data_IF_683231037705
#
_entry.id   IF_683231037705
#
_cell.length_a   1.000
_cell.length_b   1.000
_cell.length_c   1.000
_cell.angle_alpha   90.00
_cell.angle_beta   90.00
_cell.angle_gamma   90.00
#
_symmetry.space_group_name_H-M   'P 1'
#
loop_
_entity.id
_entity.type
_entity.pdbx_description
1 polymer ?
#
# COMPACT_ATOMS: atom_id res chain seq x y z
N UNK A 1 8.55 -4.03 23.68
CA UNK A 1 7.39 -5.21 24.08
C UNK A 1 6.39 -4.37 22.78
N UNK A 2 5.77 -5.63 22.66
CA UNK A 2 4.85 -5.61 21.82
C UNK A 2 3.85 -5.60 22.27
N UNK A 3 2.65 -4.22 21.53
CA UNK A 3 1.21 -4.17 22.34
C UNK A 3 0.28 -4.14 21.28
N UNK A 4 -1.05 -4.35 21.61
CA UNK A 4 -2.31 -5.06 21.25
C UNK A 4 -3.15 -3.71 21.15
N UNK A 5 -3.85 -3.09 20.27
CA UNK A 5 -4.91 -2.59 20.28
C UNK A 5 -6.24 -3.17 20.39
N UNK A 6 -7.09 -3.30 21.19
CA UNK A 6 -8.52 -4.18 21.08
C UNK A 6 -9.40 -3.62 21.55
N UNK A 7 -9.94 -2.41 21.45
CA UNK A 7 -10.53 -1.73 22.53
C UNK A 7 -11.78 -2.19 22.37
N UNK A 8 -12.29 -2.27 23.91
CA UNK A 8 -13.57 -2.41 24.22
C UNK A 8 -15.07 -1.59 23.44
N UNK A 9 -15.65 -1.79 22.85
CA UNK A 9 -16.88 -0.66 22.70
C UNK A 9 -16.41 -0.33 21.43
N UNK A 10 -14.96 -0.68 20.67
CA UNK A 10 -15.05 -0.19 19.66
C UNK A 10 -15.61 -0.93 18.19
N UNK A 11 -15.80 -1.06 17.08
CA UNK A 11 -16.37 -1.89 15.89
C UNK A 11 -15.65 -3.40 15.22
N UNK A 12 -16.41 -4.15 15.34
CA UNK A 12 -15.96 -5.65 15.19
C UNK A 12 -16.47 -5.67 13.55
N UNK A 13 -15.15 -7.22 13.57
CA UNK A 13 -16.07 -7.77 11.79
C UNK A 13 -17.02 -8.49 12.59
N UNK A 14 -18.28 -8.92 11.63
CA UNK A 14 -19.46 -9.77 11.38
C UNK A 14 -19.31 -11.33 11.94
N UNK A 15 -18.13 -12.07 11.89
CA UNK A 15 -17.29 -13.08 11.90
C UNK A 15 -16.57 -12.82 13.33
N UNK A 16 -15.90 -14.36 14.33
CA UNK A 16 -14.70 -14.18 14.88
C UNK A 16 -13.54 -14.24 14.36
N UNK A 17 -12.78 -13.31 14.46
CA UNK A 17 -11.24 -13.00 14.22
C UNK A 17 -10.55 -12.85 15.07
N UNK A 18 -8.83 -13.34 15.01
CA UNK A 18 -8.65 -13.38 15.92
C UNK A 18 -7.17 -12.07 16.08
N UNK A 19 -7.22 -11.52 14.71
CA UNK A 19 -6.90 -9.88 15.00
C UNK A 19 -6.80 -8.63 15.86
N UNK A 20 -5.61 -8.26 16.33
CA UNK A 20 -6.21 -6.67 16.57
C UNK A 20 -6.14 -5.39 16.40
N UNK A 21 -6.77 -4.78 16.75
CA UNK A 21 -7.15 -3.74 15.64
C UNK A 21 -5.88 -2.91 14.73
N UNK A 22 -5.05 -2.65 16.11
CA UNK A 22 -3.93 -2.23 15.63
C UNK A 22 -2.49 -2.61 16.39
N UNK A 23 -1.20 -2.54 16.25
CA UNK A 23 -0.54 -3.21 17.01
C UNK A 23 0.80 -2.15 17.19
N UNK A 24 1.19 -1.99 18.17
CA UNK A 24 2.95 -1.07 17.91
C UNK A 24 3.92 -2.23 18.58
N UNK A 25 5.09 -1.81 18.20
CA UNK A 25 6.37 -2.91 17.99
C UNK A 25 7.51 -1.77 17.66
N UNK A 26 8.62 -1.53 18.89
CA UNK A 26 9.14 -0.35 19.32
C UNK A 26 8.45 1.43 18.42
N UNK A 27 9.05 1.15 17.24
CA UNK A 27 8.41 2.70 16.74
C UNK A 27 7.51 2.64 15.91
N UNK A 28 7.14 1.37 15.45
CA UNK A 28 6.12 1.28 14.62
C UNK A 28 4.97 1.17 15.27
N UNK A 29 3.63 1.91 14.91
CA UNK A 29 2.58 1.59 14.69
C UNK A 29 1.96 1.05 13.14
N UNK A 30 0.91 -0.07 13.56
CA UNK A 30 0.29 -0.53 12.39
C UNK A 30 -1.40 -0.63 12.85
N UNK A 31 -2.21 0.19 12.35
CA UNK A 31 -3.21 0.11 11.84
C UNK A 31 -3.95 -0.93 11.29
N UNK A 32 -4.81 -1.87 11.80
CA UNK A 32 -5.76 -3.00 10.32
C UNK A 32 -6.92 -1.97 9.80
N UNK A 33 -7.50 -2.59 8.54
CA UNK A 33 -7.99 -1.80 8.25
C UNK A 33 -9.58 -1.33 8.64
N UNK A 34 -9.78 0.21 8.97
CA UNK A 34 -10.69 0.40 9.71
C UNK A 34 -11.95 1.25 8.51
N UNK A 35 -13.20 0.77 9.23
CA UNK A 35 -14.27 0.44 8.12
C UNK A 35 -15.51 1.20 9.36
N UNK A 36 -16.36 1.77 8.63
CA UNK A 36 -17.92 2.08 9.17
C UNK A 36 -18.66 1.15 9.96
N UNK A 37 -18.34 0.21 10.79
CA UNK A 37 -18.67 -0.28 11.51
C UNK A 37 -19.07 -0.17 12.68
N UNK A 38 -20.07 -1.26 13.76
CA UNK A 38 -21.02 -0.70 14.52
C UNK A 38 -20.17 -1.83 15.55
N UNK A 39 -20.12 -2.15 16.97
CA UNK A 39 -19.66 -2.84 17.69
C UNK A 39 -20.51 -3.95 17.50
N UNK A 40 -21.50 -3.95 17.33
CA UNK A 40 -22.59 -5.43 16.57
C UNK A 40 -22.15 -5.65 15.53
N UNK A 41 -20.93 -5.25 14.56
CA UNK A 41 -20.91 -4.92 13.04
C UNK A 41 -21.62 -5.09 11.89
N UNK A 42 -21.83 -4.22 12.58
CA UNK A 42 -23.42 -3.52 11.47
C UNK A 42 -22.80 -2.35 10.58
N UNK A 43 -23.00 -2.07 9.45
CA UNK A 43 -22.59 -1.18 8.05
C UNK A 43 -23.38 0.19 8.68
N UNK A 44 -22.53 1.21 9.44
CA UNK A 44 -23.02 2.99 9.16
C UNK A 44 -22.76 3.15 8.36
N UNK A 45 -23.67 4.26 7.60
CA UNK A 45 -24.16 4.99 6.38
C UNK A 45 -23.85 4.34 5.39
N UNK A 46 -24.40 3.25 5.16
CA UNK A 46 -24.65 2.45 3.95
C UNK A 46 -24.84 3.45 2.69
N UNK A 47 -23.51 2.93 1.82
CA UNK A 47 -23.88 3.79 0.27
C UNK A 47 -23.14 4.96 0.61
N UNK A 48 -22.26 5.61 1.58
CA UNK A 48 -22.16 7.27 1.74
C UNK A 48 -21.03 7.00 2.03
N UNK A 49 -20.00 7.44 0.70
CA UNK A 49 -18.55 6.95 1.05
C UNK A 49 -18.25 8.69 1.78
N UNK A 50 -18.52 9.28 1.82
CA UNK A 50 -17.76 10.44 2.50
C UNK A 50 -18.04 10.32 4.12
N UNK A 51 -19.50 9.76 4.36
CA UNK A 51 -19.65 9.80 6.23
C UNK A 51 -19.00 8.56 6.33
N UNK A 52 -19.05 7.20 5.21
CA UNK A 52 -17.90 6.03 5.85
C UNK A 52 -16.53 6.47 6.25
N UNK A 53 -15.84 7.38 5.15
CA UNK A 53 -14.68 7.90 5.31
C UNK A 53 -14.56 8.73 6.72
N UNK A 54 -15.41 9.49 7.11
CA UNK A 54 -15.18 10.31 8.09
C UNK A 54 -14.75 9.06 9.46
N UNK A 55 -15.63 8.20 9.68
CA UNK A 55 -16.19 6.85 10.53
C UNK A 55 -14.72 5.97 10.80
N UNK A 56 -14.13 5.73 9.53
CA UNK A 56 -13.12 5.10 9.40
C UNK A 56 -12.06 5.83 9.60
N UNK A 57 -11.69 6.98 9.52
CA UNK A 57 -10.70 8.20 9.94
C UNK A 57 -10.89 7.98 11.89
N UNK A 58 -12.30 8.05 12.06
CA UNK A 58 -12.37 8.59 13.87
C UNK A 58 -11.52 7.11 14.52
N UNK A 59 -12.08 5.62 14.13
CA UNK A 59 -11.67 4.34 14.12
C UNK A 59 -10.22 4.68 14.42
N UNK A 60 -9.61 4.77 13.04
CA UNK A 60 -8.31 4.93 12.89
C UNK A 60 -7.57 5.65 14.37
N UNK A 61 -8.10 7.00 14.46
CA UNK A 61 -7.51 7.78 15.42
C UNK A 61 -7.66 7.51 16.95
N UNK A 62 -9.12 6.33 16.96
CA UNK A 62 -8.87 5.57 18.24
C UNK A 62 -7.65 4.74 18.73
N UNK A 63 -7.56 3.86 17.59
CA UNK A 63 -6.69 2.91 17.50
C UNK A 63 -5.28 3.22 17.77
N UNK A 64 -5.04 4.54 17.18
CA UNK A 64 -3.74 5.22 17.48
C UNK A 64 -3.39 5.66 18.69
N UNK A 65 -4.86 6.00 19.62
CA UNK A 65 -4.14 6.72 20.75
C UNK A 65 -4.47 5.88 21.83
N UNK A 66 -5.24 4.45 21.73
CA UNK A 66 -4.43 3.05 22.83
C UNK A 66 -2.78 2.94 22.20
N UNK A 67 -2.28 3.08 20.94
CA UNK A 67 -1.02 2.70 21.00
C UNK A 67 0.02 3.94 21.45
N UNK A 68 -0.57 4.70 21.90
CA UNK A 68 0.31 6.24 22.28
C UNK A 68 0.71 7.08 21.35
N UNK A 69 -0.07 6.85 20.07
CA UNK A 69 0.16 7.69 18.89
C UNK A 69 -1.00 8.51 18.60
N UNK A 70 -1.01 9.23 17.64
CA UNK A 70 -2.26 10.25 17.29
C UNK A 70 -1.85 10.29 15.20
N UNK A 71 -2.50 11.23 14.77
CA UNK A 71 -2.84 11.26 13.09
C UNK A 71 -1.70 12.29 12.53
N UNK A 72 -1.13 12.93 13.75
CA UNK A 72 0.34 13.09 13.06
C UNK A 72 1.35 12.18 13.50
N UNK A 73 1.49 11.62 13.56
CA UNK A 73 2.19 10.63 13.86
C UNK A 73 1.82 9.46 12.77
N UNK A 74 0.84 9.78 11.52
CA UNK A 74 0.69 9.21 10.25
C UNK A 74 2.20 9.07 9.09
N UNK A 75 2.16 8.11 8.87
CA UNK A 75 3.12 7.82 8.01
C UNK A 75 3.13 7.53 6.23
N UNK A 76 2.02 6.83 6.42
CA UNK A 76 1.17 5.48 5.12
C UNK A 76 -0.25 5.72 5.23
N UNK A 77 -1.19 6.01 4.21
CA UNK A 77 -2.04 5.46 4.24
C UNK A 77 -2.33 4.39 3.05
N UNK A 78 -3.16 3.42 3.59
CA UNK A 78 -3.75 2.56 1.96
C UNK A 78 -5.27 2.49 2.23
N UNK A 79 -6.08 3.32 1.30
CA UNK A 79 -7.44 3.42 1.11
C UNK A 79 -8.13 2.50 -0.04
N UNK A 80 -8.82 1.65 0.57
CA UNK A 80 -9.72 0.61 0.18
C UNK A 80 -11.17 1.07 -0.31
N UNK A 81 -11.11 1.90 -1.46
CA UNK A 81 -12.97 2.26 -1.45
C UNK A 81 -13.71 1.49 -2.68
N UNK A 82 -14.65 1.67 -2.55
CA UNK A 82 -15.59 0.86 -3.53
C UNK A 82 -15.88 1.87 -4.89
N UNK A 83 -15.63 0.95 -6.20
CA UNK A 83 -15.54 1.90 -7.27
C UNK A 83 -16.50 1.32 -8.65
N UNK A 84 -17.09 1.72 -9.28
CA UNK A 84 -17.84 0.60 -10.37
C UNK A 84 -17.93 1.71 -11.37
N UNK A 85 -17.25 2.63 -11.37
CA UNK A 85 -17.12 4.15 -12.59
C UNK A 85 -17.55 5.17 -11.79
N UNK A 86 -18.02 4.91 -10.99
CA UNK A 86 -19.19 6.01 -10.58
C UNK A 86 -18.76 6.94 -8.84
N UNK A 87 -17.49 6.23 -8.07
CA UNK A 87 -16.84 6.89 -7.14
C UNK A 87 -15.98 8.41 -6.76
N UNK A 88 -16.46 9.10 -6.46
CA UNK A 88 -15.97 10.76 -6.47
C UNK A 88 -14.71 10.54 -5.67
N UNK A 89 -13.48 9.85 -5.91
CA UNK A 89 -12.34 9.86 -5.48
C UNK A 89 -11.91 11.30 -5.06
N UNK A 90 -12.01 12.46 -5.63
CA UNK A 90 -11.69 13.22 -5.26
C UNK A 90 -12.13 14.15 -3.85
N UNK A 91 -13.58 13.99 -3.77
CA UNK A 91 -13.91 14.54 -2.62
C UNK A 91 -13.50 13.37 -1.53
N UNK A 92 -13.42 12.05 -1.65
CA UNK A 92 -12.37 10.94 -0.76
C UNK A 92 -11.23 11.75 -0.07
N UNK A 93 -10.69 11.88 -1.01
CA UNK A 93 -9.45 12.28 -1.02
C UNK A 93 -9.46 14.03 -0.07
N UNK A 94 -9.82 14.77 -0.61
CA UNK A 94 -10.36 15.70 -0.10
C UNK A 94 -10.73 15.35 1.96
N UNK A 95 -12.04 14.70 2.15
CA UNK A 95 -11.88 14.49 3.20
C UNK A 95 -11.01 13.53 3.75
N UNK A 96 -10.21 13.14 3.79
CA UNK A 96 -8.70 12.23 4.22
C UNK A 96 -7.77 13.58 4.47
N UNK A 97 -7.66 14.43 3.45
CA UNK A 97 -6.72 15.41 3.68
C UNK A 97 -7.13 16.49 4.89
N UNK A 98 -8.19 16.29 5.23
CA UNK A 98 -8.94 17.71 6.03
C UNK A 98 -8.71 16.74 7.67
N UNK A 99 -8.03 15.65 7.83
CA UNK A 99 -7.91 15.06 8.58
C UNK A 99 -6.33 15.12 9.19
N UNK A 100 -5.60 15.66 8.32
CA UNK A 100 -4.50 15.81 8.19
C UNK A 100 -3.48 17.46 8.58
N UNK A 101 -3.57 17.93 9.99
CA UNK A 101 -3.44 19.43 9.84
C UNK A 101 -1.66 20.09 9.40
N UNK A 102 -1.17 18.86 9.71
CA UNK A 102 0.24 18.88 9.54
C UNK A 102 0.52 18.92 8.18
N UNK A 103 1.86 20.02 7.92
CA UNK A 103 2.18 20.69 6.53
C UNK A 103 2.67 18.83 5.86
N UNK A 104 3.27 18.06 6.42
CA UNK A 104 3.47 17.22 6.13
C UNK A 104 2.52 16.24 5.94
N UNK A 105 1.64 15.91 5.43
CA UNK A 105 0.92 15.14 5.57
C UNK A 105 1.23 13.33 5.05
N UNK A 106 0.37 12.25 5.42
CA UNK A 106 1.40 10.81 4.84
C UNK A 106 1.42 11.04 3.75
N UNK A 107 1.91 9.76 3.30
CA UNK A 107 1.64 9.39 1.79
C UNK A 107 0.53 7.87 1.97
N UNK A 108 0.30 8.49 0.46
CA UNK A 108 -1.52 8.27 0.73
C UNK A 108 -1.15 6.97 -0.85
N UNK A 109 -1.59 5.86 -0.87
CA UNK A 109 -2.18 4.72 -1.60
C UNK A 109 -3.64 4.58 -1.92
N UNK A 110 -4.38 5.21 -3.05
CA UNK A 110 -5.97 5.10 -3.03
C UNK A 110 -5.85 3.55 -3.96
N UNK A 111 -7.03 3.14 -3.89
CA UNK A 111 -7.22 1.85 -4.31
C UNK A 111 -8.48 1.33 -5.07
N UNK A 112 -9.45 1.52 -5.88
CA UNK A 112 -10.73 1.07 -6.62
C UNK A 112 -10.94 -0.28 -6.50
N UNK A 113 -11.89 -0.33 -5.49
CA UNK A 113 -12.24 -2.40 -5.91
C UNK A 113 -13.81 -2.20 -6.17
N UNK A 114 -14.00 -3.20 -6.73
CA UNK A 114 -15.38 -3.66 -7.41
C UNK A 114 -16.26 -3.44 -6.46
N UNK A 115 -16.34 -4.57 -5.11
CA UNK A 115 -16.61 -4.09 -3.83
C UNK A 115 -15.66 -4.52 -2.69
N UNK A 116 -16.33 -4.34 -1.63
CA UNK A 116 -16.13 -4.36 0.03
C UNK A 116 -16.32 -5.46 0.36
N UNK A 117 -16.03 -5.55 1.58
CA UNK A 117 -16.15 -7.14 2.31
C UNK A 117 -17.48 -7.62 2.88
N UNK A 118 -18.03 -6.33 2.82
CA UNK A 118 -19.79 -6.28 3.55
C UNK A 118 -20.40 -5.51 2.58
N UNK A 119 -21.66 -5.85 2.34
CA UNK A 119 -22.54 -4.93 1.43
C UNK A 119 -22.87 -3.66 1.93
N UNK A 120 -23.21 -2.24 1.25
CA UNK A 120 -22.90 -1.03 1.79
C UNK A 120 -22.22 -0.93 2.23
N UNK A 121 -20.41 -1.62 2.99
CA UNK A 121 -19.18 -0.93 2.55
C UNK A 121 -18.96 -0.20 1.62
N UNK A 122 -18.25 1.11 1.85
CA UNK A 122 -18.01 1.88 1.17
C UNK A 122 -16.56 2.09 0.75
N UNK A 123 -15.58 2.15 1.91
CA UNK A 123 -14.28 2.59 2.27
C UNK A 123 -13.57 1.53 3.14
N UNK A 124 -12.58 1.26 3.15
CA UNK A 124 -11.61 0.71 4.23
C UNK A 124 -10.27 1.69 4.63
N UNK A 125 -9.67 1.85 5.65
CA UNK A 125 -8.64 2.42 5.51
C UNK A 125 -7.11 2.31 6.29
N UNK A 126 -6.40 1.65 5.60
CA UNK A 126 -5.18 1.13 6.64
C UNK A 126 -4.12 2.34 7.00
N UNK A 127 -3.13 2.62 8.00
CA UNK A 127 -2.30 2.97 8.53
C UNK A 127 -1.15 2.84 8.79
N UNK A 128 0.13 3.24 8.53
CA UNK A 128 1.50 3.23 9.49
C UNK A 128 1.25 4.45 10.01
N UNK A 129 1.98 4.50 11.11
CA UNK A 129 2.46 5.45 11.84
C UNK A 129 3.64 5.13 12.55
N UNK A 130 4.53 5.94 12.58
CA UNK A 130 5.87 6.32 13.65
C UNK A 130 6.33 6.84 14.98
N UNK A 131 5.98 6.26 15.99
CA UNK A 131 6.81 7.40 17.22
C UNK A 131 7.85 6.41 18.10
N UNK A 132 8.38 7.67 18.79
CA UNK A 132 9.38 7.29 19.36
C UNK A 132 8.95 6.41 20.40
N UNK A 133 9.91 5.53 20.92
CA UNK A 133 9.48 4.58 21.82
C UNK A 133 9.77 5.62 23.66
N UNK A 134 10.39 6.64 23.63
CA UNK A 134 10.06 7.51 24.68
C UNK A 134 9.41 8.50 24.10
N UNK A 135 7.98 7.99 23.65
CA UNK A 135 7.02 8.90 23.19
C UNK A 135 7.34 10.20 22.23
N UNK A 136 8.22 10.79 22.14
CA UNK A 136 8.89 11.75 21.15
C UNK A 136 8.08 11.22 19.43
N UNK A 137 8.27 12.52 19.19
CA UNK A 137 8.04 12.37 17.57
C UNK A 137 9.41 12.50 16.63
N UNK A 138 9.23 11.45 15.78
CA UNK A 138 9.89 11.00 15.12
C UNK A 138 10.64 12.17 13.87
N UNK A 139 11.48 12.70 13.64
CA UNK A 139 11.41 13.68 12.70
C UNK A 139 11.17 12.56 11.16
N UNK A 140 10.40 14.03 10.18
CA UNK A 140 9.86 13.33 8.96
C UNK A 140 10.16 14.44 8.20
N UNK A 141 10.19 14.28 6.78
CA UNK A 141 11.11 15.10 5.28
C UNK A 141 10.09 13.94 4.61
N UNK A 142 9.96 15.18 4.04
CA UNK A 142 9.06 15.19 2.64
C UNK A 142 9.77 15.02 1.65
N UNK A 143 9.57 14.34 0.01
CA UNK A 143 10.21 14.23 -1.33
C UNK A 143 8.95 14.96 -1.48
N UNK A 144 8.68 16.39 -2.72
CA UNK A 144 8.09 16.80 -3.26
C UNK A 144 8.72 17.13 -5.05
N UNK A 145 9.06 16.66 -5.87
CA UNK A 145 9.83 16.47 -6.69
C UNK A 145 9.62 17.96 -7.42
N UNK A 146 10.45 18.36 -7.80
CA UNK A 146 10.10 19.79 -9.37
C UNK A 146 9.79 18.59 -10.53
N UNK A 147 8.48 18.79 -11.41
CA UNK A 147 8.03 18.14 -11.98
C UNK A 147 6.69 17.34 -11.93
N UNK A 148 6.70 17.25 -10.55
CA UNK A 148 5.25 16.45 -10.21
C UNK A 148 4.05 17.70 -10.42
N UNK A 149 2.86 16.92 -10.31
CA UNK A 149 1.72 17.31 -10.01
C UNK A 149 1.37 17.65 -8.56
N UNK A 150 0.53 18.59 -8.73
CA UNK A 150 -0.43 19.17 -7.68
C UNK A 150 -1.06 17.88 -7.18
N UNK A 151 -0.21 17.63 -5.57
CA UNK A 151 -0.84 16.46 -4.79
C UNK A 151 -1.18 16.84 -3.30
N UNK A 152 -2.56 16.47 -2.77
CA UNK A 152 -2.51 16.78 -1.30
C UNK A 152 -2.18 16.02 -0.05
N UNK A 153 -1.26 14.94 -0.39
CA UNK A 153 -0.13 14.20 0.08
C UNK A 153 1.30 14.49 -0.02
N UNK A 154 1.92 13.68 0.85
CA UNK A 154 3.07 13.67 0.27
C UNK A 154 3.87 12.71 -0.64
N UNK A 155 4.40 13.38 -1.63
CA UNK A 155 4.51 12.52 -2.59
C UNK A 155 5.85 11.63 -2.33
N UNK A 156 6.42 11.38 -1.35
CA UNK A 156 7.16 10.74 -0.60
C UNK A 156 7.78 11.09 0.66
N UNK A 157 7.28 10.64 1.87
CA UNK A 157 7.79 10.46 3.16
C UNK A 157 8.46 9.86 3.61
N UNK A 158 9.90 10.32 4.56
CA UNK A 158 10.99 9.67 5.07
C UNK A 158 10.82 9.79 6.63
N UNK A 159 10.62 8.18 7.57
CA UNK A 159 11.00 8.85 8.74
C UNK A 159 11.97 7.81 9.11
N UNK A 160 13.21 8.31 9.69
CA UNK A 160 14.37 7.22 10.70
C UNK A 160 14.54 6.39 9.18
N UNK A 161 14.93 5.10 9.04
CA UNK A 161 15.79 4.32 7.42
C UNK A 161 14.42 4.31 6.83
N UNK A 162 12.94 4.71 7.17
CA UNK A 162 11.69 4.22 6.24
C UNK A 162 11.04 5.27 5.20
N UNK A 163 11.16 4.82 3.91
CA UNK A 163 11.11 6.11 2.99
C UNK A 163 9.46 5.48 2.55
N UNK A 164 8.59 6.18 2.56
CA UNK A 164 7.05 5.81 2.36
C UNK A 164 6.52 6.74 0.81
N UNK A 165 6.52 5.92 -0.37
CA UNK A 165 6.10 6.49 -1.04
C UNK A 165 4.80 6.42 -1.66
N UNK A 166 3.83 7.76 -1.93
CA UNK A 166 2.58 7.81 -2.27
C UNK A 166 2.24 7.63 -3.38
N UNK A 167 0.93 7.52 -4.09
CA UNK A 167 0.33 6.91 -5.25
C UNK A 167 1.11 8.00 -6.42
N UNK A 168 2.33 6.91 -6.85
CA UNK A 168 2.75 7.64 -8.44
C UNK A 168 1.87 7.51 -9.68
N UNK A 169 1.59 8.35 -10.37
CA UNK A 169 1.05 8.59 -11.51
C UNK A 169 1.45 9.14 -12.53
N UNK A 170 1.03 8.45 -13.88
CA UNK A 170 2.06 8.92 -15.23
C UNK A 170 1.08 10.99 -15.74
N UNK A 171 1.23 11.71 -14.59
CA UNK A 171 0.75 12.96 -15.07
C UNK A 171 2.17 14.09 -14.75
N UNK A 172 2.10 15.02 -15.64
CA UNK A 172 2.38 16.24 -15.74
C UNK A 172 2.35 17.50 -14.66
N UNK A 173 3.22 18.08 -14.35
CA UNK A 173 3.38 19.27 -12.95
C UNK A 173 1.78 20.03 -13.39
N UNK A 174 1.09 20.18 -14.20
CA UNK A 174 0.00 20.60 -14.34
C UNK A 174 -1.45 19.79 -13.70
N UNK A 175 -0.96 18.42 -13.49
CA UNK A 175 -1.84 17.41 -13.40
C UNK A 175 -2.78 16.62 -14.52
N UNK A 176 -1.98 17.12 -16.05
CA UNK A 176 -2.49 16.65 -17.23
C UNK A 176 -2.38 15.52 -17.48
N UNK A 177 -2.96 14.21 -17.75
CA UNK A 177 -2.60 12.85 -18.16
C UNK A 177 -1.62 12.82 -19.39
N UNK A 178 -0.26 11.99 -19.04
CA UNK A 178 0.59 11.42 -20.21
C UNK A 178 0.08 10.03 -20.63
N UNK A 179 0.24 10.35 -22.09
CA UNK A 179 0.32 8.81 -22.73
C UNK A 179 -0.80 7.87 -21.99
N UNK A 180 -2.22 8.57 -22.46
CA UNK A 180 -3.64 8.12 -21.82
C UNK A 180 -3.99 6.75 -22.98
N UNK A 181 -4.51 5.55 -21.46
CA UNK A 181 -4.54 4.78 -22.20
C UNK A 181 -3.53 3.65 -22.79
N UNK A 182 -2.05 3.67 -22.62
CA UNK A 182 -0.92 3.36 -23.02
C UNK A 182 -0.50 2.61 -21.50
N UNK A 183 -0.67 1.15 -20.83
CA UNK A 183 0.41 0.68 -20.15
C UNK A 183 1.25 0.59 -19.90
N UNK A 184 2.35 1.05 -20.99
CA UNK A 184 3.63 0.67 -21.27
C UNK A 184 4.14 1.97 -21.09
N UNK A 185 3.96 2.89 -21.49
CA UNK A 185 4.27 4.37 -21.39
C UNK A 185 4.15 4.81 -19.93
N UNK A 186 2.74 4.98 -19.75
CA UNK A 186 2.81 5.08 -18.42
C UNK A 186 3.55 4.09 -17.40
N UNK A 187 3.90 3.11 -17.47
CA UNK A 187 4.54 2.30 -16.57
C UNK A 187 6.04 2.71 -16.35
N UNK A 188 6.28 3.10 -17.51
CA UNK A 188 8.16 3.64 -17.70
C UNK A 188 7.79 5.06 -16.74
N UNK A 189 6.69 6.01 -17.16
CA UNK A 189 6.69 7.20 -16.95
C UNK A 189 6.58 6.91 -14.80
N UNK A 190 5.81 6.11 -14.46
CA UNK A 190 5.66 5.86 -13.17
C UNK A 190 7.25 5.53 -12.10
N UNK A 191 7.70 4.72 -13.01
CA UNK A 191 9.26 4.17 -12.36
C UNK A 191 10.05 6.04 -12.27
N UNK A 192 9.77 6.50 -13.25
CA UNK A 192 10.53 7.67 -13.49
C UNK A 192 10.13 8.51 -12.08
N UNK A 193 8.85 8.84 -11.77
CA UNK A 193 8.47 9.42 -11.03
C UNK A 193 8.81 9.13 -9.68
N UNK A 194 8.89 7.39 -9.32
CA UNK A 194 9.06 7.02 -8.31
C UNK A 194 10.35 7.26 -7.86
N UNK A 195 11.39 7.51 -8.76
CA UNK A 195 13.00 7.58 -9.41
C UNK A 195 13.33 9.15 -8.76
N UNK A 196 12.06 10.23 -8.78
CA UNK A 196 12.33 11.31 -8.30
C UNK A 196 11.99 11.71 -7.38
N UNK A 197 10.81 10.90 -6.88
CA UNK A 197 10.34 11.08 -5.29
C UNK A 197 11.77 10.58 -4.49
N UNK A 198 12.58 9.22 -4.68
CA UNK A 198 13.62 8.21 -4.22
C UNK A 198 14.67 9.35 -3.91
N UNK A 199 15.51 10.06 -5.03
CA UNK A 199 16.13 10.95 -5.39
C UNK A 199 16.07 12.20 -4.38
N UNK A 200 14.99 12.38 -4.23
CA UNK A 200 14.71 13.86 -2.95
C UNK A 200 15.43 13.64 -1.10
N UNK A 201 15.60 11.93 -1.08
CA UNK A 201 15.91 11.24 0.14
C UNK A 201 17.32 10.71 0.06
N UNK A 202 18.21 11.28 -1.25
CA UNK A 202 19.08 10.51 -1.72
C UNK A 202 19.46 9.58 -1.70
N UNK A 203 17.83 8.65 -2.45
CA UNK A 203 17.59 7.51 -2.34
C UNK A 203 17.46 6.76 -4.09
N UNK A 204 17.69 5.77 -4.69
CA UNK A 204 17.35 5.58 -6.05
C UNK A 204 16.91 4.45 -5.87
N UNK A 205 16.33 3.84 -7.00
CA UNK A 205 14.98 2.34 -7.03
C UNK A 205 15.42 1.42 -6.52
N UNK A 206 17.05 0.89 -6.56
CA UNK A 206 17.52 -0.15 -6.18
C UNK A 206 17.57 -0.01 -4.21
N UNK A 207 16.82 0.75 -3.57
CA UNK A 207 16.47 1.07 -2.10
C UNK A 207 14.99 0.80 -2.50
N UNK A 208 14.48 0.35 -2.98
CA UNK A 208 12.81 0.19 -3.29
C UNK A 208 13.02 -1.36 -2.75
N UNK A 209 12.35 -1.71 -1.58
CA UNK A 209 12.16 -2.83 -0.58
C UNK A 209 10.23 -3.64 -1.13
N UNK A 210 9.45 -2.51 -1.64
CA UNK A 210 8.20 -3.28 -1.93
C UNK A 210 7.67 -2.12 -2.72
N UNK A 211 6.94 -2.89 -3.72
CA UNK A 211 6.04 -2.09 -5.21
C UNK A 211 4.98 -2.90 -5.09
N UNK A 212 3.74 -1.93 -5.06
CA UNK A 212 2.70 -2.37 -5.41
C UNK A 212 2.13 -1.85 -7.00
N UNK A 213 1.55 -2.23 -7.67
CA UNK A 213 1.00 -1.54 -8.76
C UNK A 213 -0.71 -1.85 -9.16
N UNK A 214 -1.33 -1.15 -8.60
CA UNK A 214 -3.10 -1.13 -8.92
C UNK A 214 -3.24 -0.87 -10.78
N UNK A 215 -3.78 -1.67 -11.24
CA UNK A 215 -4.03 -1.73 -12.91
C UNK A 215 -5.07 -2.10 -13.55
N UNK A 216 -5.92 -1.15 -14.07
CA UNK A 216 -7.05 -1.51 -15.33
C UNK A 216 -7.26 -2.77 -15.98
N UNK A 217 -7.54 -3.93 -15.50
CA UNK A 217 -7.89 -4.89 -16.06
C UNK A 217 -8.51 -5.89 -15.41
N UNK A 218 -8.10 -7.64 -15.72
CA UNK A 218 -9.28 -8.48 -15.13
C UNK A 218 -8.38 -9.38 -14.16
N UNK A 219 -7.01 -9.34 -14.05
CA UNK A 219 -6.31 -10.19 -13.81
C UNK A 219 -5.28 -11.05 -14.66
N UNK A 220 -5.70 -11.14 -15.74
CA UNK A 220 -4.53 -11.68 -17.25
C UNK A 220 -3.72 -11.22 -17.38
N UNK A 221 -2.36 -12.48 -17.61
CA UNK A 221 -1.18 -11.98 -18.43
C UNK A 221 -1.41 -10.93 -19.69
N UNK A 222 -2.14 -10.74 -20.34
CA UNK A 222 -2.15 -9.46 -21.12
C UNK A 222 -2.62 -8.22 -20.53
N UNK A 223 -3.33 -8.17 -19.19
CA UNK A 223 -3.17 -6.48 -18.82
C UNK A 223 -2.33 -6.22 -18.47
N UNK A 224 -1.28 -7.20 -17.58
CA UNK A 224 -0.17 -6.53 -16.99
C UNK A 224 1.28 -7.11 -17.39
N UNK A 225 1.54 -8.48 -18.26
CA UNK A 225 2.56 -8.75 -18.51
C UNK A 225 3.93 -7.61 -19.00
N UNK A 226 3.48 -6.79 -20.36
CA UNK A 226 4.21 -6.06 -20.41
C UNK A 226 4.24 -5.11 -19.92
N UNK A 227 4.55 -4.31 -19.36
CA UNK A 227 4.38 -3.08 -17.96
C UNK A 227 4.88 -3.50 -17.34
N UNK A 228 4.60 -4.78 -16.61
CA UNK A 228 5.46 -5.66 -15.50
C UNK A 228 6.92 -5.81 -16.08
N UNK A 229 7.30 -6.21 -17.61
CA UNK A 229 8.58 -6.00 -17.42
C UNK A 229 9.79 -4.71 -17.20
N UNK A 230 8.46 -3.68 -18.15
CA UNK A 230 9.08 -2.55 -17.31
C UNK A 230 9.61 -2.19 -16.05
N UNK A 231 8.50 -2.14 -15.61
CA UNK A 231 9.06 -1.99 -13.79
C UNK A 231 10.01 -3.42 -13.59
N UNK A 232 9.59 -3.92 -13.62
CA UNK A 232 10.52 -5.44 -13.20
C UNK A 232 12.15 -5.36 -13.47
N UNK A 233 12.72 -4.79 -15.02
CA UNK A 233 13.53 -4.69 -15.36
C UNK A 233 14.07 -2.74 -14.94
N UNK A 234 13.66 -2.18 -14.27
CA UNK A 234 13.73 -0.75 -13.53
C UNK A 234 14.84 -1.02 -12.34
N UNK A 235 14.62 -2.19 -11.82
CA UNK A 235 15.62 -2.54 -10.58
C UNK A 235 16.69 -3.51 -10.84
N UNK A 236 18.23 -3.31 -10.22
CA UNK A 236 19.02 -4.20 -10.21
C UNK A 236 18.31 -5.86 -9.42
N UNK A 237 19.21 -6.73 -9.46
CA UNK A 237 19.17 -7.92 -9.24
C UNK A 237 19.53 -7.93 -7.74
N UNK A 238 19.29 -8.02 -6.60
CA UNK A 238 17.73 -9.12 -6.40
C UNK A 238 16.90 -7.45 -5.63
N UNK A 239 15.96 -7.59 -6.81
CA UNK A 239 15.17 -6.27 -6.75
C UNK A 239 13.97 -6.38 -5.47
N UNK A 240 12.99 -5.67 -5.49
CA UNK A 240 11.93 -5.35 -4.45
C UNK A 240 11.09 -6.48 -4.71
N UNK A 241 9.91 -7.03 -3.59
CA UNK A 241 9.13 -7.43 -3.91
C UNK A 241 7.79 -6.99 -4.16
N UNK A 242 7.17 -7.41 -5.26
CA UNK A 242 6.02 -6.84 -5.74
C UNK A 242 4.44 -7.42 -5.72
N UNK A 243 3.40 -6.13 -6.20
CA UNK A 243 2.28 -6.93 -5.93
C UNK A 243 1.79 -6.00 -7.18
N UNK A 244 0.95 -6.61 -7.88
CA UNK A 244 -0.12 -6.47 -9.08
C UNK A 244 -1.10 -6.87 -8.17
N UNK A 245 -2.40 -5.73 -8.38
CA UNK A 245 -3.64 -6.24 -8.28
C UNK A 245 -4.65 -5.42 -9.26
N UNK A 246 -5.20 -5.76 -10.40
CA UNK A 246 -6.83 -5.56 -11.22
C UNK A 246 -7.50 -4.86 -10.23
N UNK A 247 -7.89 -3.73 -11.29
CA UNK A 247 -8.65 -2.59 -10.18
C UNK A 247 -10.06 -2.10 -11.76
N UNK A 248 -11.29 -1.83 -11.62
CA UNK A 248 -12.48 -1.70 -12.30
C UNK A 248 -12.05 -0.90 -12.72
N UNK A 249 -11.71 0.21 -12.26
CA UNK A 249 -11.76 1.98 -12.40
C UNK A 249 -10.70 2.34 -11.98
N UNK A 250 -9.99 3.49 -12.75
CA UNK A 250 -8.89 4.36 -11.97
C UNK A 250 -9.32 5.95 -12.08
N UNK A 251 -9.02 6.75 -11.17
CA UNK A 251 -9.13 8.11 -11.40
C UNK A 251 -7.48 8.97 -11.93
N UNK A 252 -7.22 9.68 -12.43
CA UNK A 252 -8.03 10.49 -13.13
C UNK A 252 -8.05 9.42 -14.42
N UNK A 253 -8.82 9.89 -15.32
CA UNK A 253 -9.59 9.51 -16.85
C UNK A 253 -8.47 9.39 -17.68
N UNK A 254 -7.93 8.13 -18.39
CA UNK A 254 -7.28 7.56 -18.90
C UNK A 254 -5.95 7.17 -18.32
N UNK A 255 -5.88 7.21 -17.03
CA UNK A 255 -5.17 6.32 -16.19
C UNK A 255 -4.94 4.81 -16.53
N UNK A 256 -4.00 3.64 -16.62
CA UNK A 256 -4.04 2.77 -16.66
C UNK A 256 -3.68 1.95 -15.99
N UNK A 257 -2.61 2.74 -14.60
CA UNK A 257 -2.23 1.87 -13.53
C UNK A 257 -1.32 3.13 -12.15
N UNK A 258 -1.67 2.87 -11.56
CA UNK A 258 -0.58 3.53 -10.37
C UNK A 258 0.00 2.77 -9.41
N UNK A 259 1.14 3.19 -8.97
CA UNK A 259 1.76 2.19 -8.40
C UNK A 259 2.80 3.01 -7.40
N UNK A 260 2.63 2.36 -5.94
CA UNK A 260 3.09 3.05 -4.69
C UNK A 260 4.11 1.88 -4.34
N UNK A 261 5.44 2.51 -3.45
CA UNK A 261 6.18 1.73 -3.07
C UNK A 261 6.93 1.94 -1.42
N UNK A 262 7.58 1.36 -1.13
CA UNK A 262 8.13 1.47 0.07
C UNK A 262 9.61 0.96 0.34
N UNK A 263 10.59 2.23 0.52
CA UNK A 263 12.38 2.18 -0.12
C UNK A 263 12.32 2.11 1.60
N UNK A 264 13.86 1.65 1.71
CA UNK A 264 14.87 1.91 2.88
C UNK A 264 15.91 2.19 2.65
N UNK A 265 16.73 3.36 2.97
CA UNK A 265 17.90 4.22 3.56
C UNK A 265 18.45 4.23 4.63
N UNK A 266 19.52 4.13 4.93
CA UNK A 266 20.55 4.26 5.85
C UNK A 266 20.31 5.84 6.65
N UNK A 267 20.61 6.08 8.05
CA UNK A 267 19.82 7.45 8.66
C UNK A 267 21.37 8.59 8.06
N UNK A 268 22.32 7.47 7.76
CA UNK A 268 23.82 8.03 7.04
C UNK A 268 23.34 8.19 5.12
N UNK A 269 22.64 7.82 5.05
CA UNK A 269 22.35 7.78 3.58
C UNK A 269 23.35 7.02 2.77
N UNK A 270 23.40 5.65 3.50
CA UNK A 270 24.28 4.00 3.16
C UNK A 270 22.75 3.62 2.66
N UNK A 271 22.81 3.02 1.42
CA UNK A 271 22.22 1.83 0.98
C UNK A 271 22.50 1.12 2.16
N UNK A 272 21.44 -0.01 2.37
CA UNK A 272 21.04 -0.84 3.38
C UNK A 272 21.28 -2.61 2.88
N UNK A 273 21.61 -3.41 3.62
CA UNK A 273 22.15 -4.74 3.02
C UNK A 273 21.37 -5.26 2.63
N UNK A 274 20.39 -5.81 1.49
CA UNK A 274 19.56 -6.64 1.02
C UNK A 274 20.03 -8.30 0.68
N UNK A 275 18.85 -8.70 1.30
CA UNK A 275 19.29 -10.37 0.42
C UNK A 275 17.94 -11.05 -0.03
N UNK A 276 17.70 -11.48 -1.09
CA UNK A 276 16.49 -12.14 -1.14
C UNK A 276 16.54 -13.79 -0.93
N UNK A 277 15.27 -13.77 -0.32
CA UNK A 277 15.06 -15.14 0.51
C UNK A 277 13.82 -15.97 -0.36
N UNK A 278 14.34 -17.51 -1.02
CA UNK A 278 13.79 -17.81 -1.75
C UNK A 278 13.31 -19.37 -1.30
N UNK A 279 12.40 -19.80 -0.63
CA UNK A 279 12.22 -21.21 -0.26
C UNK A 279 11.83 -21.52 -1.26
N UNK A 280 12.38 -23.22 -0.95
CA UNK A 280 12.68 -24.16 -1.95
C UNK A 280 10.73 -24.56 -2.59
N UNK A 281 10.81 -24.90 -3.40
CA UNK A 281 8.98 -25.01 -3.53
C UNK A 281 8.22 -23.66 -4.10
N UNK A 282 8.77 -22.54 -3.45
CA UNK A 282 7.72 -21.86 -4.09
C UNK A 282 7.85 -21.39 -5.79
N UNK A 283 6.43 -20.44 -5.77
CA UNK A 283 6.28 -20.43 -7.15
C UNK A 283 7.16 -18.87 -7.45
N UNK A 284 7.33 -18.64 -8.97
CA UNK A 284 7.56 -17.51 -9.12
C UNK A 284 7.26 -17.28 -10.75
N UNK A 285 7.41 -15.62 -10.96
CA UNK A 285 6.75 -15.14 -12.02
C UNK A 285 6.70 -15.87 -13.54
N UNK A 286 5.96 -15.61 -13.76
CA UNK A 286 5.55 -16.13 -15.22
C UNK A 286 6.48 -15.49 -16.18
N UNK A 287 6.65 -14.44 -16.28
CA UNK A 287 7.35 -13.28 -17.41
C UNK A 287 9.29 -13.11 -16.25
N UNK A 288 10.05 -13.04 -17.15
CA UNK A 288 11.43 -12.56 -16.37
C UNK A 288 11.35 -11.22 -15.98
N UNK A 289 11.29 -11.58 -14.46
CA UNK A 289 11.57 -10.13 -13.74
C UNK A 289 12.64 -10.35 -13.01
N UNK A 290 12.90 -9.03 -12.25
CA UNK A 290 13.79 -8.84 -11.06
C UNK A 290 12.94 -9.02 -9.64
N UNK A 291 11.81 -8.85 -9.76
CA UNK A 291 10.77 -8.96 -8.56
C UNK A 291 11.26 -10.33 -7.81
N UNK A 292 11.08 -10.08 -6.59
CA UNK A 292 11.19 -11.33 -5.63
C UNK A 292 9.96 -11.15 -5.01
N UNK A 293 9.92 -12.82 -4.95
CA UNK A 293 8.99 -13.10 -3.37
C UNK A 293 8.89 -12.41 -1.98
N UNK A 294 10.14 -12.51 -2.26
CA UNK A 294 10.55 -12.15 -0.56
C UNK A 294 12.00 -11.02 -0.56
N UNK A 295 12.05 -10.36 0.17
CA UNK A 295 13.53 -9.61 0.23
C UNK A 295 13.43 -8.95 1.79
N UNK A 296 14.37 -9.46 2.45
CA UNK A 296 14.78 -8.78 3.82
C UNK A 296 15.92 -7.65 3.03
N UNK A 297 15.80 -6.64 3.90
CA UNK A 297 15.98 -5.44 4.07
C UNK A 297 16.86 -4.89 5.45
N UNK A 298 17.98 -4.71 5.74
CA UNK A 298 18.28 -4.68 7.33
C UNK A 298 17.86 -5.65 8.26
N UNK A 299 16.55 -5.06 8.82
CA UNK A 299 16.00 -5.59 9.66
C UNK A 299 14.67 -6.03 9.86
N UNK A 300 13.97 -5.39 8.21
CA UNK A 300 12.90 -5.39 7.71
C UNK A 300 12.41 -6.76 7.04
N UNK A 301 12.14 -7.48 6.79
CA UNK A 301 11.31 -8.36 5.70
C UNK A 301 9.99 -8.05 4.77
N UNK A 302 10.14 -7.99 3.65
CA UNK A 302 9.09 -7.82 2.88
C UNK A 302 8.39 -8.60 1.86
N UNK A 303 7.10 -9.40 2.12
CA UNK A 303 6.52 -9.73 1.20
C UNK A 303 5.98 -9.46 0.29
N UNK A 304 5.82 -9.95 -1.46
CA UNK A 304 5.22 -9.44 -2.25
C UNK A 304 3.93 -10.16 -1.94
N UNK A 305 2.72 -9.90 -2.95
CA UNK A 305 1.50 -10.61 -2.83
C UNK A 305 1.90 -12.06 -2.98
N UNK A 306 1.45 -12.46 -2.66
CA UNK A 306 0.53 -13.88 -2.73
C UNK A 306 -0.38 -14.70 -3.54
N UNK A 307 0.05 -15.57 -4.46
CA UNK A 307 -1.06 -16.33 -5.26
C UNK A 307 -1.43 -17.93 -4.76
N UNK A 308 -2.35 -19.23 -5.29
CA UNK A 308 -2.28 -19.67 -4.89
C UNK A 308 -1.97 -20.48 -5.99
N UNK A 309 -0.38 -20.57 -6.07
CA UNK A 309 0.15 -21.45 -7.24
C UNK A 309 2.01 -22.32 -7.22
N UNK A 310 2.31 -22.87 -8.11
CA UNK A 310 3.07 -23.73 -8.09
C UNK A 310 4.23 -23.35 -9.27
N UNK A 311 5.28 -23.14 -9.24
CA UNK A 311 6.59 -23.34 -10.27
C UNK A 311 5.96 -22.29 -10.63
N UNK A 312 5.95 -22.12 -12.23
CA UNK A 312 5.94 -21.04 -12.78
C UNK A 312 4.82 -20.51 -13.02
N UNK A 313 4.32 -19.76 -11.91
CA UNK A 313 2.93 -19.53 -11.25
C UNK A 313 1.67 -20.19 -11.96
N UNK A 314 1.82 -21.31 -11.83
CA UNK A 314 0.94 -22.49 -12.39
C UNK A 314 0.01 -22.54 -11.74
N UNK A 315 -1.81 -22.27 -11.66
CA UNK A 315 -2.72 -21.90 -10.93
C UNK A 315 -3.12 -23.42 -9.66
N UNK A 316 -3.26 -23.27 -8.59
CA UNK A 316 -3.34 -24.51 -7.75
C UNK A 316 -4.81 -24.17 -6.93
N UNK A 317 -5.31 -25.56 -6.94
CA UNK A 317 -6.89 -25.27 -6.59
C UNK A 317 -8.25 -24.26 -7.32
N UNK A 318 -8.19 -24.21 -8.46
CA UNK A 318 -8.65 -23.33 -9.26
C UNK A 318 -10.11 -23.49 -9.31
N UNK A 319 -11.15 -22.67 -8.56
CA UNK A 319 -12.39 -22.50 -8.05
C UNK A 319 -12.51 -22.61 -6.87
N UNK A 320 -11.69 -23.13 -6.07
CA UNK A 320 -11.80 -24.17 -4.38
C UNK A 320 -11.15 -22.63 -3.35
N UNK A 321 -11.81 -21.52 -3.31
CA UNK A 321 -11.25 -20.22 -2.42
C UNK A 321 -11.06 -20.33 -1.29
N UNK A 322 -11.15 -21.37 0.12
CA UNK A 322 -10.51 -22.10 0.89
C UNK A 322 -9.51 -22.32 0.56
N UNK A 323 -9.24 -23.42 -0.11
CA UNK A 323 -7.71 -23.98 -0.30
C UNK A 323 -7.18 -23.00 -0.83
N UNK A 324 -7.34 -22.38 -1.70
CA UNK A 324 -6.19 -21.25 -2.24
C UNK A 324 -5.91 -20.42 -1.08
N UNK A 325 -7.13 -19.45 -0.30
CA UNK A 325 -6.54 -19.28 1.27
C UNK A 325 -5.59 -20.15 1.69
N UNK A 326 -5.52 -21.16 2.66
CA UNK A 326 -4.47 -21.87 3.14
C UNK A 326 -3.51 -22.14 2.08
N UNK A 327 -3.16 -22.16 0.88
CA UNK A 327 -1.92 -22.25 -0.04
C UNK A 327 -1.43 -20.51 0.19
N UNK A 328 -1.75 -20.07 -0.14
CA UNK A 328 -1.29 -18.34 0.33
C UNK A 328 -0.55 -18.57 1.34
N UNK A 329 -1.18 -18.64 2.24
CA UNK A 329 -1.09 -18.65 3.73
C UNK A 329 0.38 -19.30 3.85
N UNK A 330 -0.04 -20.24 3.40
CA UNK A 330 1.27 -21.71 3.37
C UNK A 330 2.79 -21.10 2.75
N UNK A 331 2.74 -20.20 1.65
CA UNK A 331 3.37 -19.32 0.88
C UNK A 331 3.95 -18.67 1.65
N UNK A 332 3.18 -18.04 2.37
CA UNK A 332 3.81 -16.94 3.69
C UNK A 332 4.74 -17.27 4.74
N UNK A 333 3.98 -18.68 5.37
CA UNK A 333 4.46 -19.55 6.26
C UNK A 333 6.05 -20.18 5.96
N UNK A 334 5.70 -20.85 4.54
CA UNK A 334 7.27 -21.51 4.06
C UNK A 334 8.46 -19.97 4.18
N UNK A 335 8.26 -18.96 3.75
CA UNK A 335 8.82 -18.22 3.76
C UNK A 335 9.35 -17.25 5.27
N UNK A 336 8.80 -17.46 5.89
CA UNK A 336 8.97 -17.30 7.43
C UNK A 336 9.77 -17.95 8.24
N UNK A 337 10.42 -19.47 7.72
CA UNK A 337 10.96 -20.05 8.25
C UNK A 337 12.45 -19.88 8.29
#
# INVERSE_FOLDING_TARGET
MRRHALQAGHWRWPIEVGNSQGVRDGEMVFVGGQADLSPSGEVGHAGDLCAQTTAALDHMAAVLVELDADVNDVVKLVVFYRDRGDADEAGLLAAIRARFPDALPPALAAVPLPSLGLPGLEVVIEAIAMRGTSGDRLLRTASNPEGHWDWPFSHGLRCGELVFVGTQMPLDRTGGMCDPGDPVAQAQINIENLGGVLAGFGAEPDDVCRINTYYLGHGTAKDWAEAGRIRGHAFTWPGPVGTGVPVPALFPDGLTQRQEAFAMIGADGVRLARTALRPEGHWDWPVPVNFQQIVRVGRMIFIGGQISAAGIAEVVHPGDLSTQIHECLGNIEATLK
#
